data_IF_570899583529
#
_entry.id   IF_570899583529
#
_cell.length_a   1.000
_cell.length_b   1.000
_cell.length_c   1.000
_cell.angle_alpha   90.00
_cell.angle_beta   90.00
_cell.angle_gamma   90.00
#
_symmetry.space_group_name_H-M   'P 1'
#
loop_
_entity.id
_entity.type
_entity.pdbx_description
1 polymer ?
#
# COMPACT_ATOMS: atom_id res chain seq x y z
N UNK A 1 -8.75 -50.46 20.38
CA UNK A 1 -9.12 -49.41 20.04
C UNK A 1 -8.83 -48.05 20.59
N UNK A 2 -7.92 -47.90 21.28
CA UNK A 2 -7.74 -46.46 21.86
C UNK A 2 -6.72 -45.65 21.09
N UNK A 3 -6.02 -46.45 20.56
CA UNK A 3 -4.88 -46.01 19.17
C UNK A 3 -5.85 -45.30 18.23
N UNK A 4 -6.94 -46.01 17.63
CA UNK A 4 -7.18 -45.12 16.28
C UNK A 4 -8.11 -44.04 16.57
N UNK A 5 -8.29 -43.45 17.55
CA UNK A 5 -8.94 -42.42 17.98
C UNK A 5 -7.82 -41.07 18.43
N UNK A 6 -6.61 -41.81 18.08
CA UNK A 6 -5.42 -40.44 18.15
C UNK A 6 -4.99 -40.24 16.63
N UNK A 7 -5.61 -41.46 15.85
CA UNK A 7 -5.02 -41.16 14.39
C UNK A 7 -5.87 -40.12 13.33
N UNK A 8 -7.59 -39.65 13.66
CA UNK A 8 -8.35 -39.13 13.06
C UNK A 8 -8.12 -37.55 13.30
N UNK A 9 -7.49 -37.06 14.49
CA UNK A 9 -6.93 -35.50 14.65
C UNK A 9 -5.83 -35.63 14.06
N UNK A 10 -4.63 -36.48 14.02
CA UNK A 10 -3.51 -36.21 13.42
C UNK A 10 -3.75 -36.38 11.53
N UNK A 11 -4.73 -37.02 11.49
CA UNK A 11 -5.05 -36.96 9.56
C UNK A 11 -5.61 -35.51 9.16
N UNK A 12 -6.76 -35.07 9.94
CA UNK A 12 -7.19 -34.15 9.92
C UNK A 12 -6.00 -32.73 10.07
N UNK A 13 -5.51 -32.55 10.99
CA UNK A 13 -4.23 -31.38 10.93
C UNK A 13 -3.34 -31.68 9.44
N UNK A 14 -2.77 -32.55 9.61
CA UNK A 14 -2.18 -32.82 8.08
C UNK A 14 -3.02 -32.59 6.53
N UNK A 15 -4.54 -32.45 7.09
CA UNK A 15 -5.08 -32.04 5.76
C UNK A 15 -5.19 -30.67 5.44
N UNK A 16 -5.10 -30.13 6.53
CA UNK A 16 -5.55 -28.38 6.61
C UNK A 16 -3.94 -28.31 6.15
N UNK A 17 -2.96 -28.25 6.40
CA UNK A 17 -1.66 -27.89 6.70
C UNK A 17 -1.35 -27.67 5.24
N UNK A 18 -1.87 -28.94 4.28
CA UNK A 18 -1.77 -28.93 2.89
C UNK A 18 -2.46 -28.39 2.02
N UNK A 19 -3.73 -28.39 2.63
CA UNK A 19 -4.63 -27.16 1.77
C UNK A 19 -4.45 -26.06 2.22
N UNK A 20 -3.67 -24.90 2.93
CA UNK A 20 -3.05 -23.86 3.50
C UNK A 20 -1.46 -23.70 2.43
N UNK A 21 -1.27 -24.44 2.15
CA UNK A 21 0.17 -25.05 1.48
C UNK A 21 0.13 -24.79 0.06
N UNK A 22 -0.92 -25.29 -0.52
CA UNK A 22 -1.72 -24.69 -1.68
C UNK A 22 -1.87 -24.03 -2.35
N UNK A 23 -2.96 -23.29 -1.65
CA UNK A 23 -3.64 -22.18 -1.66
C UNK A 23 -2.53 -20.66 -1.69
N UNK A 24 -1.50 -21.02 -0.26
CA UNK A 24 -0.32 -20.35 -0.79
C UNK A 24 0.56 -20.53 -1.86
N UNK A 25 0.65 -21.47 -2.36
CA UNK A 25 1.53 -21.70 -3.97
C UNK A 25 0.94 -20.79 -4.72
N UNK A 26 -0.45 -20.78 -4.87
CA UNK A 26 -1.46 -20.69 -6.40
C UNK A 26 -1.23 -18.79 -6.09
N UNK A 27 -1.59 -18.36 -4.17
CA UNK A 27 -2.03 -17.21 -4.35
C UNK A 27 -0.36 -16.56 -4.46
N UNK A 28 0.67 -16.88 -4.48
CA UNK A 28 1.90 -16.67 -4.59
C UNK A 28 2.21 -16.41 -6.43
N UNK A 29 1.86 -17.48 -6.98
CA UNK A 29 1.80 -17.59 -8.50
C UNK A 29 1.36 -16.05 -8.91
N UNK A 30 0.20 -15.77 -8.66
CA UNK A 30 -0.85 -14.61 -9.05
C UNK A 30 0.21 -13.53 -8.48
N UNK A 31 0.41 -13.37 -7.42
CA UNK A 31 1.22 -11.98 -6.77
C UNK A 31 2.38 -11.67 -7.84
N UNK A 32 3.06 -13.25 -8.36
CA UNK A 32 4.15 -12.85 -9.10
C UNK A 32 3.77 -12.39 -10.80
N UNK A 33 2.96 -12.77 -11.23
CA UNK A 33 1.92 -12.21 -12.18
C UNK A 33 1.44 -10.56 -12.23
N UNK A 34 0.85 -10.14 -10.98
CA UNK A 34 0.79 -8.99 -10.41
C UNK A 34 1.89 -8.05 -10.55
N UNK A 35 2.93 -8.77 -10.41
CA UNK A 35 4.14 -7.55 -9.84
C UNK A 35 4.57 -7.86 -11.23
N UNK A 36 4.82 -8.63 -12.34
CA UNK A 36 5.07 -8.19 -13.58
C UNK A 36 4.45 -7.53 -14.88
N UNK A 37 2.91 -7.78 -14.13
CA UNK A 37 1.94 -6.85 -15.09
C UNK A 37 1.89 -5.42 -14.39
N UNK A 38 2.67 -5.23 -13.28
CA UNK A 38 2.67 -3.66 -12.90
C UNK A 38 4.10 -3.21 -13.20
N UNK A 39 5.22 -4.00 -13.10
CA UNK A 39 6.24 -3.44 -14.61
C UNK A 39 6.51 -3.18 -15.80
N UNK A 40 5.70 -4.56 -16.31
CA UNK A 40 4.98 -4.13 -17.38
C UNK A 40 4.58 -2.78 -18.20
N UNK A 41 3.63 -2.59 -17.55
CA UNK A 41 3.25 -1.24 -17.27
C UNK A 41 4.21 -0.19 -17.35
N UNK A 42 4.95 0.04 -15.86
CA UNK A 42 6.00 0.66 -16.32
C UNK A 42 7.07 1.05 -17.16
N UNK A 43 7.14 -0.08 -17.95
CA UNK A 43 7.83 -0.04 -19.19
C UNK A 43 6.93 1.70 -20.14
N UNK A 44 5.55 1.88 -20.19
CA UNK A 44 5.28 2.58 -21.17
C UNK A 44 4.77 3.92 -19.94
N UNK A 45 4.31 3.65 -18.87
CA UNK A 45 3.77 4.76 -17.68
C UNK A 45 5.10 4.61 -16.67
N UNK A 46 6.42 5.68 -17.23
CA UNK A 46 7.33 5.34 -16.57
C UNK A 46 6.92 5.87 -14.83
N UNK A 47 5.83 6.80 -14.39
CA UNK A 47 5.65 6.98 -13.03
C UNK A 47 5.00 5.94 -12.16
N UNK A 48 4.08 5.04 -13.35
CA UNK A 48 3.35 3.54 -12.65
C UNK A 48 4.26 2.78 -11.49
N UNK A 49 5.71 2.67 -11.56
CA UNK A 49 6.26 2.38 -10.69
C UNK A 49 7.25 3.57 -9.76
N UNK A 50 7.03 3.71 -9.00
CA UNK A 50 7.74 4.53 -7.97
C UNK A 50 9.07 3.66 -7.87
N UNK A 51 8.68 2.42 -7.44
CA UNK A 51 10.32 1.57 -6.96
C UNK A 51 9.83 0.39 -7.25
N UNK A 52 11.39 -0.61 -7.27
CA UNK A 52 11.22 -1.71 -7.39
C UNK A 52 12.20 -2.43 -6.83
N UNK A 53 12.16 -3.48 -5.70
CA UNK A 53 12.97 -3.85 -4.75
C UNK A 53 13.07 -5.72 -4.83
N UNK A 54 12.00 -6.24 -5.79
CA UNK A 54 12.19 -7.76 -6.26
C UNK A 54 13.21 -8.20 -6.43
N UNK A 55 13.02 -9.74 -7.24
CA UNK A 55 13.94 -9.90 -7.60
C UNK A 55 14.08 -9.72 -9.40
N UNK A 56 15.17 -9.19 -10.11
CA UNK A 56 15.53 -9.45 -11.57
C UNK A 56 14.69 -10.04 -12.41
N UNK A 57 14.65 -11.30 -12.27
CA UNK A 57 13.31 -12.33 -12.46
C UNK A 57 12.17 -12.31 -12.82
N UNK A 58 11.73 -11.32 -12.41
CA UNK A 58 10.55 -10.66 -12.37
C UNK A 58 10.50 -9.20 -13.37
N UNK A 59 11.56 -8.67 -13.60
CA UNK A 59 11.68 -7.34 -14.88
C UNK A 59 11.01 -7.81 -16.04
N UNK A 60 10.73 -7.60 -16.33
CA UNK A 60 10.26 -7.52 -18.44
C UNK A 60 11.80 -7.62 -18.64
N UNK A 61 12.20 -8.95 -19.37
CA UNK A 61 13.19 -9.60 -20.02
C UNK A 61 13.50 -8.15 -21.03
N UNK A 62 12.79 -7.91 -22.05
CA UNK A 62 12.59 -7.36 -23.08
C UNK A 62 12.44 -5.62 -23.10
N UNK A 63 13.36 -4.47 -23.04
CA UNK A 63 12.45 -3.18 -23.44
C UNK A 63 11.48 -3.20 -24.64
N UNK A 64 10.78 -2.52 -24.18
CA UNK A 64 9.27 -2.01 -25.25
C UNK A 64 10.05 -1.77 -26.71
N UNK A 65 9.61 -2.67 -27.55
CA UNK A 65 10.15 -3.16 -28.60
C UNK A 65 9.53 -1.93 -29.69
N UNK A 66 8.11 -1.27 -29.21
CA UNK A 66 7.34 -0.47 -30.19
C UNK A 66 6.54 0.74 -29.13
N UNK A 67 6.70 2.16 -29.93
CA UNK A 67 5.95 2.95 -29.13
C UNK A 67 4.57 2.95 -28.63
N UNK A 68 4.22 1.70 -29.35
CA UNK A 68 2.40 1.72 -29.25
C UNK A 68 1.90 1.16 -27.76
N UNK A 69 1.51 1.98 -27.67
CA UNK A 69 0.72 1.86 -25.35
C UNK A 69 -0.12 0.16 -25.91
N UNK A 70 -0.35 -0.81 -25.79
CA UNK A 70 -0.83 -1.99 -25.79
C UNK A 70 -1.90 -2.34 -25.32
N UNK A 71 -2.62 -0.64 -24.52
CA UNK A 71 -3.89 -0.75 -23.74
C UNK A 71 -4.56 -2.01 -23.67
N UNK A 72 -5.27 -2.66 -24.70
CA UNK A 72 -6.43 -3.33 -25.13
C UNK A 72 -6.15 -4.89 -24.28
N UNK A 73 -4.74 -5.26 -24.45
CA UNK A 73 -3.64 -6.45 -23.94
C UNK A 73 -3.83 -6.56 -22.23
N UNK A 74 -3.43 -5.29 -22.04
CA UNK A 74 -2.93 -5.21 -20.76
C UNK A 74 -4.40 -5.05 -19.81
N UNK A 75 -5.19 -4.45 -20.71
CA UNK A 75 -6.90 -4.50 -19.80
C UNK A 75 -6.82 -5.74 -19.69
N UNK A 76 -6.94 -6.73 -20.87
CA UNK A 76 -7.71 -8.48 -21.09
C UNK A 76 -6.41 -8.93 -19.47
N UNK A 77 -5.56 -8.55 -19.89
CA UNK A 77 -4.26 -9.41 -18.67
C UNK A 77 -4.89 -8.96 -16.97
N UNK A 78 -4.81 -7.45 -16.67
CA UNK A 78 -5.80 -7.11 -15.61
C UNK A 78 -7.04 -8.23 -15.49
N UNK A 79 -8.42 -7.88 -16.43
CA UNK A 79 -9.30 -9.02 -16.07
C UNK A 79 -9.01 -10.32 -16.23
N UNK A 80 -8.08 -10.79 -16.68
CA UNK A 80 -8.12 -12.37 -16.18
C UNK A 80 -7.07 -12.82 -15.12
N UNK A 81 -6.40 -11.99 -14.36
CA UNK A 81 -5.44 -11.72 -13.24
C UNK A 81 -6.92 -11.27 -12.28
N UNK A 82 -7.68 -10.20 -12.69
CA UNK A 82 -8.63 -10.10 -11.37
C UNK A 82 -9.73 -11.19 -11.29
N UNK A 83 -10.00 -11.58 -12.33
CA UNK A 83 -11.24 -12.89 -11.77
C UNK A 83 -10.60 -14.31 -11.35
N UNK A 84 -8.65 -14.54 -11.33
CA UNK A 84 -8.35 -15.70 -10.59
C UNK A 84 -8.12 -14.97 -8.95
N UNK A 85 -7.93 -13.80 -8.88
CA UNK A 85 -7.92 -13.44 -7.27
C UNK A 85 -9.27 -13.39 -6.86
N UNK A 86 -10.73 -12.88 -7.45
CA UNK A 86 -11.50 -13.04 -7.25
C UNK A 86 -12.12 -14.48 -6.54
N UNK A 87 -11.23 -15.48 -7.24
CA UNK A 87 -11.88 -17.12 -6.78
C UNK A 87 -11.37 -16.83 -5.14
N UNK A 88 -10.31 -16.48 -5.18
CA UNK A 88 -9.07 -16.35 -3.74
C UNK A 88 -9.99 -15.65 -2.69
N UNK A 89 -10.04 -14.37 -2.90
CA UNK A 89 -10.71 -13.37 -2.12
C UNK A 89 -12.12 -13.97 -1.58
N UNK A 90 -12.60 -15.00 -2.34
CA UNK A 90 -13.80 -15.13 -1.85
C UNK A 90 -13.52 -16.49 -1.03
N UNK A 91 -13.02 -17.51 -1.72
CA UNK A 91 -13.05 -19.17 -1.03
C UNK A 91 -11.78 -19.52 0.07
N UNK A 92 -10.98 -18.70 0.03
CA UNK A 92 -9.70 -19.15 0.51
C UNK A 92 -10.13 -19.51 2.03
N UNK A 93 -9.77 -20.72 2.36
CA UNK A 93 -9.79 -20.78 3.62
C UNK A 93 -9.24 -20.36 4.85
N UNK A 94 -7.50 -19.36 4.44
CA UNK A 94 -6.37 -18.90 4.83
C UNK A 94 -7.05 -17.38 4.74
N UNK A 95 -7.37 -16.85 6.22
CA UNK A 95 -7.88 -15.52 6.15
C UNK A 95 -7.12 -14.59 5.75
N UNK A 96 -5.54 -14.82 6.24
CA UNK A 96 -4.80 -14.02 5.26
C UNK A 96 -4.80 -13.99 3.53
N UNK A 97 -4.42 -15.11 3.61
CA UNK A 97 -4.92 -15.10 2.00
C UNK A 97 -6.22 -14.60 1.17
N UNK A 98 -7.16 -15.02 1.64
CA UNK A 98 -8.61 -13.82 1.19
C UNK A 98 -8.40 -12.36 0.90
N UNK A 99 -7.21 -11.58 2.68
CA UNK A 99 -6.89 -10.12 2.19
C UNK A 99 -6.10 -10.07 1.62
N UNK A 100 -4.68 -10.45 0.65
CA UNK A 100 -4.35 -10.42 -0.14
C UNK A 100 -4.90 -10.17 -0.95
N UNK A 101 -5.65 -11.48 -1.50
CA UNK A 101 -6.06 -11.54 -3.13
C UNK A 101 -6.96 -10.23 -3.02
N UNK A 102 -8.18 -10.15 -1.83
CA UNK A 102 -8.21 -8.77 -2.49
C UNK A 102 -8.05 -7.44 -2.20
N UNK A 103 -7.03 -7.07 -1.69
CA UNK A 103 -5.85 -6.64 -1.70
C UNK A 103 -5.39 -5.99 -3.18
N UNK A 104 -4.80 -7.29 -3.74
CA UNK A 104 -4.42 -7.30 -5.27
C UNK A 104 -5.62 -7.15 -5.78
N UNK A 105 -6.85 -7.30 -5.97
CA UNK A 105 -7.68 -7.38 -7.18
C UNK A 105 -8.09 -5.65 -6.92
N UNK A 106 -8.19 -4.95 -5.65
CA UNK A 106 -8.31 -3.64 -5.86
C UNK A 106 -7.35 -2.78 -6.26
N UNK A 107 -6.39 -3.67 -6.20
CA UNK A 107 -5.24 -2.62 -6.87
C UNK A 107 -4.85 -2.83 -8.47
N UNK A 108 -5.19 -3.84 -8.82
CA UNK A 108 -5.61 -3.87 -10.43
C UNK A 108 -6.95 -3.55 -11.40
N UNK A 109 -7.69 -2.99 -10.32
CA UNK A 109 -9.11 -1.76 -10.69
C UNK A 109 -8.29 -0.41 -10.79
N UNK A 110 -7.21 -0.28 -10.20
CA UNK A 110 -6.42 1.45 -10.05
C UNK A 110 -5.04 1.28 -11.28
N UNK A 111 -4.85 -0.06 -11.39
CA UNK A 111 -3.65 -0.15 -13.01
C UNK A 111 -4.91 0.01 -14.16
N UNK A 112 -5.87 -1.01 -13.91
CA UNK A 112 -6.99 -0.55 -15.17
C UNK A 112 -7.29 0.42 -15.41
N UNK A 113 -7.72 1.51 -14.43
CA UNK A 113 -8.10 3.01 -14.19
C UNK A 113 -6.70 3.74 -15.12
N UNK A 114 -5.46 3.85 -14.82
CA UNK A 114 -4.15 3.96 -15.18
C UNK A 114 -3.82 4.24 -16.91
N UNK A 115 -4.37 2.45 -17.19
CA UNK A 115 -3.60 2.28 -18.20
C UNK A 115 -5.02 3.18 -19.24
N UNK A 116 -6.10 3.75 -18.53
CA UNK A 116 -7.32 4.36 -19.32
C UNK A 116 -6.65 5.74 -19.59
N UNK A 117 -6.46 6.06 -18.45
CA UNK A 117 -5.92 7.74 -18.38
C UNK A 117 -4.73 7.85 -19.15
N UNK A 118 -3.94 7.27 -19.37
CA UNK A 118 -2.74 7.07 -20.04
C UNK A 118 -2.51 6.84 -21.53
N UNK A 119 -4.28 5.84 -22.33
CA UNK A 119 -4.72 6.41 -23.44
C UNK A 119 -5.59 6.87 -23.63
N UNK A 120 -5.65 8.54 -22.83
CA UNK A 120 -6.74 9.29 -23.42
C UNK A 120 -8.38 9.14 -22.70
N UNK A 121 -8.50 7.96 -22.34
CA UNK A 121 -9.58 7.90 -21.60
C UNK A 121 -9.90 8.48 -20.24
N UNK A 122 -10.85 9.60 -19.95
CA UNK A 122 -10.96 10.22 -18.41
C UNK A 122 -12.37 9.89 -17.81
N UNK A 123 -12.36 9.54 -16.92
CA UNK A 123 -13.52 9.74 -16.07
C UNK A 123 -13.90 11.17 -15.12
N UNK A 124 -14.85 11.15 -14.53
CA UNK A 124 -14.88 12.52 -13.73
C UNK A 124 -14.40 12.27 -12.85
N UNK A 125 -13.56 13.47 -11.86
CA UNK A 125 -12.57 13.36 -11.00
C UNK A 125 -13.01 12.55 -9.55
N UNK A 126 -14.55 12.79 -8.77
CA UNK A 126 -15.15 11.04 -8.26
C UNK A 126 -14.82 9.87 -8.70
N UNK A 127 -15.06 9.83 -10.00
CA UNK A 127 -15.20 8.62 -10.34
C UNK A 127 -13.69 7.84 -10.47
N UNK A 128 -12.85 9.23 -10.93
CA UNK A 128 -11.69 8.58 -10.96
C UNK A 128 -10.77 8.14 -9.94
N UNK A 129 -11.17 8.91 -8.42
CA UNK A 129 -10.47 8.76 -7.63
C UNK A 129 -11.18 7.61 -6.71
N UNK A 130 -12.35 7.56 -7.23
CA UNK A 130 -12.77 6.13 -6.73
C UNK A 130 -12.16 4.81 -7.47
N UNK A 131 -12.02 4.69 -8.81
CA UNK A 131 -11.10 3.76 -9.38
C UNK A 131 -9.74 3.62 -8.99
N UNK A 132 -8.81 4.52 -9.24
CA UNK A 132 -7.76 4.89 -8.23
C UNK A 132 -7.58 4.86 -6.94
N UNK A 133 -8.25 5.06 -6.24
CA UNK A 133 -7.62 4.65 -4.67
C UNK A 133 -8.93 4.43 -3.88
N UNK A 134 -9.95 3.87 -4.09
CA UNK A 134 -10.94 3.50 -3.58
C UNK A 134 -11.90 4.23 -2.90
N UNK A 135 -11.81 5.42 -3.13
CA UNK A 135 -12.24 6.59 -1.64
C UNK A 135 -12.81 7.80 -3.20
N UNK A 136 -14.05 8.65 -2.63
CA UNK A 136 -14.37 10.21 -3.21
C UNK A 136 -14.26 10.72 -1.67
N UNK A 137 -13.60 11.90 -2.28
CA UNK A 137 -13.58 13.49 -0.87
C UNK A 137 -15.31 13.26 -0.95
N UNK A 138 -15.48 13.87 0.35
CA UNK A 138 -16.88 13.92 0.94
C UNK A 138 -16.69 15.54 0.41
N UNK A 139 -18.29 15.50 0.43
CA UNK A 139 -18.68 17.05 -0.18
C UNK A 139 -19.19 17.55 1.15
N UNK A 140 -18.60 18.60 2.17
CA UNK A 140 -19.09 19.83 3.22
C UNK A 140 -19.89 20.98 2.62
N UNK A 141 -20.76 21.40 3.48
CA UNK A 141 -21.18 23.11 3.61
C UNK A 141 -20.29 23.50 4.37
N UNK A 142 -20.21 25.26 4.20
CA UNK A 142 -19.38 26.00 5.18
C UNK A 142 -20.38 25.87 6.36
N UNK A 143 -21.60 25.78 6.34
CA UNK A 143 -22.50 25.85 8.20
C UNK A 143 -21.31 24.13 8.55
N UNK A 144 -21.06 23.09 8.19
CA UNK A 144 -20.17 22.20 8.63
C UNK A 144 -18.80 22.76 9.12
N UNK A 145 -18.04 23.41 8.40
CA UNK A 145 -16.48 23.97 8.74
C UNK A 145 -16.57 25.13 9.63
N UNK A 146 -17.81 25.92 9.75
CA UNK A 146 -18.21 26.48 10.64
C UNK A 146 -18.19 25.83 12.51
N UNK A 147 -19.19 25.32 12.28
CA UNK A 147 -19.19 23.71 13.46
C UNK A 147 -17.83 23.31 13.72
N UNK A 148 -16.86 23.11 12.49
CA UNK A 148 -15.59 22.52 13.28
C UNK A 148 -14.43 23.73 13.83
N UNK A 149 -14.48 24.91 12.94
CA UNK A 149 -14.07 25.83 14.14
C UNK A 149 -14.45 26.40 15.21
N UNK A 150 -15.75 26.37 15.20
CA UNK A 150 -16.14 26.28 16.88
C UNK A 150 -15.59 25.63 17.78
N UNK A 151 -15.76 24.34 17.45
CA UNK A 151 -14.86 23.00 18.36
C UNK A 151 -13.84 22.73 18.19
N UNK A 152 -12.72 23.70 17.53
CA UNK A 152 -11.63 24.01 17.31
C UNK A 152 -11.17 25.56 18.66
N UNK A 153 -12.29 25.97 18.63
CA UNK A 153 -12.25 27.55 19.56
C UNK A 153 -12.87 27.08 21.03
N UNK A 154 -13.25 25.92 20.87
CA UNK A 154 -14.03 25.47 22.75
C UNK A 154 -12.60 24.44 23.22
N UNK A 155 -11.70 23.99 22.10
CA UNK A 155 -10.93 22.73 22.66
C UNK A 155 -9.43 23.30 23.33
N UNK A 156 -9.41 24.39 22.02
CA UNK A 156 -7.76 24.84 21.84
C UNK A 156 -7.61 25.96 23.40
N UNK A 157 -6.53 25.53 24.06
CA UNK A 157 -6.10 26.20 25.21
C UNK A 157 -5.38 27.37 25.04
N UNK A 158 -5.99 28.71 26.13
CA UNK A 158 -5.18 30.14 26.09
C UNK A 158 -6.93 30.54 25.24
N UNK A 159 -5.99 32.17 25.10
CA UNK A 159 -7.50 33.48 24.06
C UNK A 159 -6.40 33.62 22.76
N UNK A 160 -7.28 34.52 22.34
CA UNK A 160 -7.36 34.97 20.84
C UNK A 160 -7.05 34.22 19.81
N UNK A 161 -7.51 34.16 18.44
CA UNK A 161 -7.81 33.38 17.60
C UNK A 161 -7.75 32.12 17.36
N UNK A 162 -8.32 31.07 16.83
CA UNK A 162 -8.34 29.98 16.90
C UNK A 162 -7.57 29.52 15.78
N UNK A 163 -6.62 30.50 15.48
CA UNK A 163 -5.30 30.15 14.21
C UNK A 163 -4.14 30.21 15.04
N UNK A 164 -4.09 31.75 16.09
CA UNK A 164 -2.74 31.87 16.87
C UNK A 164 -2.92 30.71 17.98
N UNK A 165 -4.07 30.45 18.64
CA UNK A 165 -3.87 29.11 19.60
C UNK A 165 -3.49 27.92 18.99
N UNK A 166 -3.37 27.56 17.33
CA UNK A 166 -2.93 26.09 17.20
C UNK A 166 -1.82 26.54 16.75
N UNK A 167 -1.30 27.48 16.40
CA UNK A 167 0.21 27.62 16.21
C UNK A 167 0.94 27.97 17.10
N UNK A 168 0.41 28.15 18.26
CA UNK A 168 1.29 28.12 19.80
C UNK A 168 1.49 26.95 20.20
N UNK A 169 0.28 25.73 20.10
CA UNK A 169 0.10 24.38 20.12
C UNK A 169 0.97 23.82 19.29
N UNK A 170 1.39 24.26 18.20
CA UNK A 170 1.94 22.95 17.09
C UNK A 170 3.19 23.99 17.58
N UNK A 171 3.47 24.72 17.72
CA UNK A 171 5.32 24.99 18.27
C UNK A 171 5.67 24.32 19.38
N UNK A 172 5.05 23.87 20.37
CA UNK A 172 5.23 23.24 21.40
C UNK A 172 6.05 21.70 20.99
N UNK A 173 5.75 21.23 20.12
CA UNK A 173 5.90 19.85 18.96
C UNK A 173 7.40 20.42 19.05
N UNK A 174 7.70 21.45 17.82
CA UNK A 174 8.99 21.77 17.43
C UNK A 174 10.18 21.07 18.13
N UNK A 175 10.63 20.03 17.29
CA UNK A 175 12.37 19.68 18.17
C UNK A 175 13.09 20.76 17.37
N UNK A 176 14.10 21.52 18.60
CA UNK A 176 15.01 22.30 18.56
C UNK A 176 15.91 21.81 17.69
N UNK A 177 16.67 22.82 16.43
CA UNK A 177 17.55 21.74 15.33
C UNK A 177 18.91 21.42 15.78
N UNK A 178 19.51 21.38 16.83
CA UNK A 178 20.42 20.78 17.38
C UNK A 178 19.86 20.03 18.17
N UNK A 179 18.82 19.51 18.39
CA UNK A 179 18.16 18.06 19.03
C UNK A 179 17.68 17.17 17.57
N UNK A 180 17.70 17.57 16.63
CA UNK A 180 17.00 17.06 15.65
C UNK A 180 17.60 15.64 15.27
N UNK A 181 18.65 15.65 15.18
CA UNK A 181 20.00 14.15 14.98
C UNK A 181 19.67 13.11 15.69
N UNK A 182 19.92 13.47 17.37
CA UNK A 182 19.46 12.63 18.54
C UNK A 182 18.20 12.14 18.79
N UNK A 183 17.00 13.17 18.61
CA UNK A 183 15.97 12.62 18.65
C UNK A 183 15.28 11.50 17.38
N UNK A 184 15.66 12.03 16.36
CA UNK A 184 15.47 10.86 14.66
C UNK A 184 16.49 9.78 15.28
N UNK A 185 17.32 9.80 15.60
CA UNK A 185 17.69 8.36 15.54
C UNK A 185 17.32 7.43 17.14
N UNK A 186 17.19 8.25 18.22
CA UNK A 186 16.58 7.50 18.93
C UNK A 186 14.96 6.77 18.78
N UNK A 187 14.22 7.43 17.92
CA UNK A 187 13.15 7.31 17.32
C UNK A 187 13.31 5.84 16.45
N UNK A 188 14.20 5.84 15.60
CA UNK A 188 14.39 5.35 14.82
C UNK A 188 15.30 3.76 15.07
N UNK A 189 15.91 4.08 16.56
CA UNK A 189 16.41 2.82 17.21
C UNK A 189 15.24 1.81 17.99
N UNK A 190 14.23 2.87 18.83
CA UNK A 190 13.10 2.32 19.28
C UNK A 190 12.00 1.37 18.50
N UNK A 191 11.71 2.20 16.89
CA UNK A 191 11.17 1.52 16.24
C UNK A 191 11.80 0.13 15.24
N UNK A 192 12.57 0.35 14.94
CA UNK A 192 14.12 -0.83 14.55
C UNK A 192 13.18 -2.25 15.73
N UNK A 193 14.02 -1.67 17.29
CA UNK A 193 13.65 -2.86 18.59
C UNK A 193 11.93 -3.19 18.33
N UNK A 194 11.24 -2.55 18.09
CA UNK A 194 9.92 -3.16 18.65
C UNK A 194 9.03 -3.65 17.09
N UNK A 195 9.80 -3.17 15.74
CA UNK A 195 9.76 -3.94 14.64
C UNK A 195 10.03 -5.27 14.89
N UNK A 196 11.25 -5.40 15.34
CA UNK A 196 11.95 -6.89 15.43
C UNK A 196 11.14 -7.49 16.45
N UNK A 197 10.51 -7.48 17.65
CA UNK A 197 9.57 -8.28 18.11
C UNK A 197 8.59 -9.00 17.39
N UNK A 198 8.21 -8.40 16.36
CA UNK A 198 6.78 -8.60 15.86
C UNK A 198 7.21 -9.36 14.31
N UNK A 199 8.19 -8.52 13.79
CA UNK A 199 8.67 -9.04 12.73
C UNK A 199 10.05 -9.27 12.48
N UNK A 200 9.77 -10.50 11.31
CA UNK A 200 11.41 -11.05 10.46
C UNK A 200 11.77 -9.95 9.57
N UNK A 201 12.98 -9.31 9.85
CA UNK A 201 13.02 -8.59 8.71
C UNK A 201 13.94 -8.81 8.02
N UNK A 202 14.87 -8.96 6.61
CA UNK A 202 15.38 -9.27 5.80
C UNK A 202 17.03 -8.46 6.34
N UNK A 203 17.73 -9.59 6.14
CA UNK A 203 18.93 -9.69 6.47
C UNK A 203 19.75 -8.52 6.68
N UNK A 204 19.70 -8.20 5.20
CA UNK A 204 20.73 -6.91 4.65
C UNK A 204 19.28 -5.70 5.00
N UNK A 205 18.64 -5.75 5.41
CA UNK A 205 17.22 -4.17 5.41
C UNK A 205 18.45 -3.31 6.62
N UNK A 206 18.17 -2.34 5.87
CA UNK A 206 18.95 -1.05 6.36
C UNK A 206 18.32 0.47 5.61
N UNK A 207 18.29 1.55 6.51
CA UNK A 207 18.24 2.99 5.47
C UNK A 207 18.91 3.90 6.42
N UNK A 208 19.46 5.08 5.61
CA UNK A 208 20.11 5.88 5.84
C UNK A 208 19.32 6.87 6.13
N UNK A 209 19.30 7.85 6.73
CA UNK A 209 18.86 9.73 7.49
C UNK A 209 19.76 10.26 7.08
N UNK A 210 18.92 11.54 6.12
CA UNK A 210 19.45 12.71 5.96
C UNK A 210 18.86 13.48 6.17
N UNK A 211 19.41 14.80 6.72
CA UNK A 211 18.80 16.05 6.82
C UNK A 211 18.98 17.24 5.34
N UNK A 212 18.18 17.73 5.23
CA UNK A 212 18.36 18.68 3.77
C UNK A 212 17.51 19.84 4.18
N UNK A 213 18.04 21.09 3.60
CA UNK A 213 17.46 22.15 3.69
C UNK A 213 17.23 22.25 2.05
N UNK A 214 15.91 23.43 2.33
CA UNK A 214 15.81 24.46 1.05
C UNK A 214 15.06 23.43 -0.03
N UNK A 215 13.91 22.43 0.82
CA UNK A 215 13.35 21.74 -0.25
C UNK A 215 12.11 22.03 -0.24
N UNK A 216 11.15 22.09 -1.01
CA UNK A 216 9.58 21.74 -0.48
C UNK A 216 8.48 20.92 -0.33
N UNK A 217 9.56 20.17 0.84
CA UNK A 217 8.73 18.72 1.73
C UNK A 217 9.59 18.67 2.73
N UNK A 218 8.84 17.80 3.50
CA UNK A 218 8.91 18.13 5.11
C UNK A 218 9.66 16.68 5.68
N UNK A 219 9.71 15.76 3.93
CA UNK A 219 10.68 14.35 4.42
C UNK A 219 10.15 14.01 3.10
N UNK A 220 11.00 12.76 2.82
CA UNK A 220 11.40 12.44 1.33
C UNK A 220 11.56 10.99 1.79
N UNK A 221 11.47 10.24 1.23
CA UNK A 221 11.88 8.60 1.16
C UNK A 221 12.51 8.57 -0.50
N UNK A 222 13.31 7.37 -0.46
CA UNK A 222 13.77 6.45 -1.63
C UNK A 222 14.11 5.45 -1.13
N UNK A 223 14.49 4.53 -1.79
CA UNK A 223 14.47 3.04 -1.66
C UNK A 223 15.53 2.47 -2.98
#
# INVERSE_FOLDING_TARGET
>A
MKKLLFLIPVLLILSCSKQAENENKKLNMLACEYVRLGLTIGQYDTDFVDAYYGPDSLKPKDSVVTDEFPKDSLLASINLLMNDLKDISRNAEVDSNRLRANWMYKQLIAFGERIRIVSGEYLPFDQETKQLFGVVAPTYDDDYFDKQIDLLDSILPGSGSVSNRFQRLEKKFVIPEDKLDVVMKTAIAEARKRTMAHYKLPANESFKLEFVEDKPWSGYNWY
#
